data_IF_649475978011
#
_entry.id   IF_649475978011
#
_cell.length_a   1.000
_cell.length_b   1.000
_cell.length_c   1.000
_cell.angle_alpha   90.00
_cell.angle_beta   90.00
_cell.angle_gamma   90.00
#
_symmetry.space_group_name_H-M   'P 1'
#
loop_
_entity.id
_entity.type
_entity.pdbx_description
1 polymer ?
#
# COMPACT_ATOMS: atom_id res chain seq x y z
N UNK A 1 3.52 -9.60 -23.06
CA UNK A 1 3.11 -10.74 -21.92
C UNK A 1 1.65 -10.69 -22.16
N UNK A 2 0.99 -11.55 -22.58
CA UNK A 2 -0.52 -11.84 -22.92
C UNK A 2 -0.85 -11.95 -21.38
N UNK A 3 -2.15 -10.78 -20.85
CA UNK A 3 -1.88 -11.13 -19.35
C UNK A 3 -3.22 -12.05 -19.41
N UNK A 4 -3.50 -12.75 -20.38
CA UNK A 4 -4.96 -13.59 -20.55
C UNK A 4 -4.67 -15.19 -20.59
N UNK A 5 -2.93 -15.20 -20.73
CA UNK A 5 -2.22 -16.72 -20.84
C UNK A 5 -1.74 -17.00 -19.17
N UNK A 6 -1.56 -16.32 -17.98
CA UNK A 6 -1.19 -16.47 -16.85
C UNK A 6 -2.06 -17.41 -15.65
N UNK A 7 -2.74 -17.77 -16.57
CA UNK A 7 -4.62 -18.25 -16.01
C UNK A 7 -4.89 -17.53 -14.88
N UNK A 8 -6.38 -17.61 -14.82
CA UNK A 8 -7.01 -16.47 -14.22
C UNK A 8 -6.44 -15.87 -12.37
N UNK A 9 -5.84 -15.11 -12.51
CA UNK A 9 -6.44 -14.19 -11.02
C UNK A 9 -7.18 -14.38 -10.45
N UNK A 10 -7.09 -15.42 -9.18
CA UNK A 10 -8.74 -15.66 -8.38
C UNK A 10 -9.10 -13.95 -8.42
N UNK A 11 -10.24 -13.73 -9.13
CA UNK A 11 -10.79 -12.70 -8.71
C UNK A 11 -11.90 -12.40 -8.10
N UNK A 12 -12.35 -11.30 -7.21
CA UNK A 12 -13.05 -11.42 -6.38
C UNK A 12 -14.08 -11.98 -6.85
N UNK A 13 -15.40 -13.00 -5.84
CA UNK A 13 -17.07 -13.51 -6.10
C UNK A 13 -17.75 -12.54 -6.27
N UNK A 14 -17.66 -11.42 -5.44
CA UNK A 14 -18.18 -10.18 -5.27
C UNK A 14 -17.52 -9.40 -6.46
N UNK A 15 -19.37 -8.75 -7.01
CA UNK A 15 -18.79 -7.77 -8.55
C UNK A 15 -20.10 -6.61 -7.88
N UNK A 16 -19.48 -5.51 -7.92
CA UNK A 16 -20.01 -4.13 -7.75
C UNK A 16 -21.26 -3.86 -8.38
N UNK A 17 -22.14 -3.54 -8.50
CA UNK A 17 -23.12 -2.45 -9.01
C UNK A 17 -22.12 -1.11 -9.66
N UNK A 18 -22.79 -0.51 -10.67
CA UNK A 18 -22.47 0.53 -11.29
C UNK A 18 -21.48 1.70 -10.43
N UNK A 19 -23.30 2.13 -9.58
CA UNK A 19 -22.90 3.43 -8.37
C UNK A 19 -21.54 2.69 -7.16
N UNK A 20 -21.64 1.45 -7.02
CA UNK A 20 -20.61 1.27 -5.97
C UNK A 20 -19.29 1.35 -6.30
N UNK A 21 -19.07 0.84 -7.63
CA UNK A 21 -17.94 0.79 -8.52
C UNK A 21 -17.43 2.04 -8.51
N UNK A 22 -18.27 3.66 -9.03
CA UNK A 22 -17.89 4.83 -9.18
C UNK A 22 -17.44 5.64 -7.32
N UNK A 23 -18.25 5.22 -6.57
CA UNK A 23 -18.03 5.45 -5.30
C UNK A 23 -15.87 4.58 -4.57
N UNK A 24 -16.33 3.36 -4.93
CA UNK A 24 -15.05 2.75 -5.20
C UNK A 24 -13.68 3.74 -5.51
N UNK A 25 -13.75 3.63 -6.92
CA UNK A 25 -13.15 4.79 -7.28
C UNK A 25 -12.89 5.96 -6.45
N UNK A 26 -14.10 6.88 -6.49
CA UNK A 26 -13.64 7.73 -5.72
C UNK A 26 -13.25 7.92 -4.31
N UNK A 27 -13.23 6.60 -3.68
CA UNK A 27 -12.89 6.60 -2.52
C UNK A 27 -11.60 6.42 -2.41
N UNK A 28 -11.00 5.87 -2.84
CA UNK A 28 -9.62 5.94 -3.48
C UNK A 28 -8.57 7.17 -3.97
N UNK A 29 -9.47 7.80 -5.02
CA UNK A 29 -8.40 9.25 -5.48
C UNK A 29 -9.42 10.18 -4.02
N UNK A 30 -10.17 10.26 -3.06
CA UNK A 30 -10.27 10.92 -2.03
C UNK A 30 -8.92 10.67 -1.01
N UNK A 31 -8.71 9.48 -0.87
CA UNK A 31 -7.80 8.92 -0.10
C UNK A 31 -6.38 9.54 -0.65
N UNK A 32 -5.92 9.09 -2.08
CA UNK A 32 -5.04 9.56 -2.41
C UNK A 32 -4.58 10.85 -2.29
N UNK A 33 -5.51 11.86 -1.96
CA UNK A 33 -5.25 13.75 -1.61
C UNK A 33 -4.83 14.04 -0.44
N UNK A 34 -5.38 12.56 0.83
CA UNK A 34 -5.02 12.92 1.98
C UNK A 34 -3.30 13.17 2.41
N UNK A 35 -2.67 13.00 1.64
CA UNK A 35 -1.07 13.38 1.82
C UNK A 35 -0.75 14.95 1.55
N UNK A 36 -2.06 16.13 0.66
CA UNK A 36 -1.27 17.24 0.79
C UNK A 36 -2.39 17.85 2.22
N UNK A 37 -1.45 19.15 2.82
CA UNK A 37 -1.79 19.53 3.79
C UNK A 37 -2.85 20.50 4.04
N UNK A 38 -3.31 21.14 2.79
CA UNK A 38 -4.87 21.65 2.86
C UNK A 38 -5.70 20.85 3.26
N UNK A 39 -5.59 20.17 2.36
CA UNK A 39 -6.49 18.36 2.26
C UNK A 39 -6.97 18.53 3.45
N UNK A 40 -6.05 18.05 4.56
CA UNK A 40 -6.04 17.27 5.69
C UNK A 40 -6.38 18.07 6.80
N UNK A 41 -5.88 19.59 6.78
CA UNK A 41 -6.11 20.31 7.69
C UNK A 41 -7.83 20.62 7.42
N UNK A 42 -8.52 20.32 6.62
CA UNK A 42 -9.80 21.08 6.60
C UNK A 42 -11.05 19.88 6.89
N UNK A 43 -10.79 18.47 7.06
CA UNK A 43 -10.62 16.90 7.48
C UNK A 43 -11.85 16.24 6.74
N UNK A 44 -11.06 16.71 5.38
CA UNK A 44 -12.36 16.79 3.85
C UNK A 44 -12.17 15.13 3.77
N UNK A 45 -11.00 14.85 3.39
CA UNK A 45 -10.73 13.30 3.50
C UNK A 45 -11.19 12.44 4.32
N UNK A 46 -11.50 12.54 5.60
CA UNK A 46 -11.81 11.61 6.41
C UNK A 46 -13.73 11.49 6.36
N UNK A 47 -13.65 12.54 6.98
CA UNK A 47 -15.45 13.15 6.25
C UNK A 47 -15.94 12.66 5.15
N UNK A 48 -15.35 12.47 3.91
CA UNK A 48 -15.83 12.02 2.78
C UNK A 48 -15.64 10.64 2.79
N UNK A 49 -14.30 9.82 2.93
CA UNK A 49 -14.51 8.55 3.32
C UNK A 49 -15.52 7.73 4.49
N UNK A 50 -16.01 8.23 5.47
CA UNK A 50 -16.48 7.49 6.29
C UNK A 50 -18.37 8.19 5.82
N UNK A 51 -18.37 9.27 5.57
CA UNK A 51 -19.55 9.43 4.47
C UNK A 51 -19.93 7.87 3.05
N UNK A 52 -19.27 7.93 2.54
CA UNK A 52 -18.97 6.57 1.78
C UNK A 52 -18.94 5.36 2.34
N UNK A 53 -18.49 5.21 3.71
CA UNK A 53 -18.37 4.16 4.69
C UNK A 53 -20.16 3.85 5.14
N UNK A 54 -20.76 4.91 5.53
CA UNK A 54 -21.88 5.34 5.80
C UNK A 54 -23.08 4.73 4.40
N UNK A 55 -22.99 5.43 3.61
CA UNK A 55 -23.48 4.71 2.25
C UNK A 55 -23.34 3.27 1.91
N UNK A 56 -22.18 2.86 1.87
CA UNK A 56 -21.97 1.34 1.38
C UNK A 56 -22.31 0.33 2.94
N UNK A 57 -22.59 1.16 3.55
CA UNK A 57 -23.81 0.06 5.22
C UNK A 57 -25.26 0.05 4.61
N UNK A 58 -25.82 0.77 4.58
CA UNK A 58 -26.97 1.58 3.64
C UNK A 58 -27.49 0.85 2.67
N UNK A 59 -26.75 0.82 1.89
CA UNK A 59 -27.26 0.31 0.50
C UNK A 59 -25.83 -1.20 0.62
N UNK A 60 -25.90 -1.74 1.36
CA UNK A 60 -25.24 -3.32 1.95
C UNK A 60 -24.11 -3.24 0.51
N UNK A 61 -23.48 -2.62 0.27
CA UNK A 61 -21.90 -2.52 -0.96
C UNK A 61 -21.19 -2.95 -0.10
N UNK A 62 -20.76 -4.07 -0.15
CA UNK A 62 -20.19 -4.89 0.30
C UNK A 62 -18.63 -4.48 0.23
N UNK A 63 -18.33 -4.05 -1.19
CA UNK A 63 -16.72 -3.85 -1.35
C UNK A 63 -16.50 -2.31 -0.87
N UNK A 64 -17.12 -1.52 -1.30
CA UNK A 64 -17.25 -0.20 -1.01
C UNK A 64 -17.56 -0.27 0.74
N UNK A 65 -18.05 -0.48 1.51
CA UNK A 65 -17.68 -0.61 2.82
C UNK A 65 -16.44 -1.12 3.31
N UNK A 66 -16.26 -2.15 3.44
CA UNK A 66 -14.80 -2.84 3.53
C UNK A 66 -13.48 -2.12 3.32
N UNK A 67 -13.74 -1.62 1.73
CA UNK A 67 -12.63 -0.62 1.30
C UNK A 67 -12.35 0.12 2.52
N UNK A 68 -13.24 1.16 2.78
CA UNK A 68 -13.25 2.28 3.73
C UNK A 68 -13.05 2.10 5.20
N UNK A 69 -13.47 1.27 5.80
CA UNK A 69 -13.17 0.95 6.85
C UNK A 69 -11.31 1.33 7.20
N UNK A 70 -10.58 0.22 6.78
CA UNK A 70 -9.59 1.18 7.25
C UNK A 70 -8.75 2.21 6.49
N UNK A 71 -9.58 2.85 5.57
CA UNK A 71 -9.12 4.47 4.92
C UNK A 71 -9.37 5.31 5.37
N UNK A 72 -11.26 5.19 6.59
CA UNK A 72 -11.34 6.15 7.56
C UNK A 72 -10.51 5.77 8.29
N UNK A 73 -10.07 4.58 9.18
CA UNK A 73 -8.79 4.68 10.31
C UNK A 73 -8.15 5.32 10.22
N UNK A 74 -7.20 4.71 9.11
CA UNK A 74 -6.06 5.88 8.93
C UNK A 74 -6.10 7.20 8.38
N UNK A 75 -7.02 7.26 8.09
CA UNK A 75 -7.76 9.39 7.44
C UNK A 75 -7.40 9.67 8.77
N UNK A 76 -8.41 9.41 9.62
CA UNK A 76 -8.57 10.02 11.36
C UNK A 76 -7.24 9.69 11.92
N UNK A 77 -7.05 8.61 12.60
CA UNK A 77 -5.52 8.73 13.11
C UNK A 77 -4.76 9.89 12.56
N UNK A 78 -4.15 10.13 11.36
CA UNK A 78 -3.52 11.02 10.38
C UNK A 78 -3.76 12.02 10.83
N UNK A 79 -4.78 13.04 10.73
CA UNK A 79 -5.26 14.27 11.44
C UNK A 79 -3.97 14.81 12.96
N UNK A 80 -4.06 13.40 13.63
CA UNK A 80 -3.27 13.90 14.62
C UNK A 80 -1.52 14.26 14.40
N UNK A 81 -0.93 15.36 14.45
CA UNK A 81 0.15 15.64 14.18
C UNK A 81 0.63 15.06 14.94
N UNK A 82 0.85 14.10 15.54
CA UNK A 82 2.14 13.29 15.80
C UNK A 82 1.75 12.08 15.34
N UNK A 83 0.60 11.75 14.98
CA UNK A 83 0.94 10.58 14.05
C UNK A 83 1.62 10.28 12.89
N UNK A 84 2.86 10.45 12.23
CA UNK A 84 3.52 10.51 11.58
C UNK A 84 4.43 9.94 12.00
N UNK A 85 4.82 9.73 13.65
CA UNK A 85 6.11 9.26 14.46
C UNK A 85 6.05 7.97 14.22
N UNK A 86 4.52 7.58 14.36
CA UNK A 86 3.84 6.11 14.50
C UNK A 86 3.67 5.12 13.55
N UNK A 87 4.22 5.67 12.49
CA UNK A 87 4.36 4.81 11.18
C UNK A 87 5.16 3.50 11.08
N UNK A 88 4.91 2.40 10.85
CA UNK A 88 3.98 1.88 9.82
C UNK A 88 2.86 1.66 11.17
N UNK A 89 2.59 1.75 12.12
CA UNK A 89 1.61 1.58 13.42
C UNK A 89 0.69 1.75 13.50
N UNK A 90 0.38 3.29 12.47
CA UNK A 90 -0.89 4.18 12.41
C UNK A 90 -1.70 3.24 11.08
N UNK A 91 -0.81 2.10 9.77
CA UNK A 91 -1.73 1.53 9.11
C UNK A 91 -1.73 0.25 10.08
N UNK A 92 -1.39 -0.27 10.62
CA UNK A 92 -1.39 -1.18 11.38
C UNK A 92 -2.66 -1.42 12.11
N UNK A 93 -3.17 -0.39 12.93
CA UNK A 93 -4.08 -0.39 13.02
C UNK A 93 -5.44 -0.09 12.53
N UNK A 94 -5.30 1.14 11.34
CA UNK A 94 -6.58 0.96 10.40
C UNK A 94 -6.42 -0.66 9.68
N UNK A 95 -5.68 -0.96 9.93
CA UNK A 95 -5.98 -2.97 9.60
C UNK A 95 -6.45 -3.82 10.45
N UNK A 96 -6.20 -3.72 11.79
CA UNK A 96 -6.89 -4.39 12.59
C UNK A 96 -8.06 -3.87 12.64
N UNK A 97 -9.04 -2.57 12.49
CA UNK A 97 -10.62 -2.34 12.14
C UNK A 97 -10.68 -3.37 10.75
N UNK A 98 -10.18 -3.64 9.56
CA UNK A 98 -10.43 -3.85 8.95
C UNK A 98 -11.07 -5.51 9.64
N UNK A 99 -9.48 -6.09 9.41
CA UNK A 99 -9.77 -7.56 10.40
C UNK A 99 -11.03 -7.65 11.26
N UNK A 100 -11.34 -6.84 11.97
CA UNK A 100 -12.54 -7.05 12.64
C UNK A 100 -13.91 -7.96 12.34
N UNK A 101 -14.00 -7.30 11.09
CA UNK A 101 -14.50 -7.76 10.00
C UNK A 101 -14.65 -9.55 9.08
N UNK A 102 -13.16 -9.84 9.81
CA UNK A 102 -12.73 -11.02 8.70
C UNK A 102 -13.50 -11.89 8.17
N UNK A 103 -14.57 -12.56 9.09
CA UNK A 103 -15.38 -13.46 8.58
C UNK A 103 -17.02 -12.93 7.99
N UNK A 104 -17.16 -11.91 7.76
CA UNK A 104 -18.16 -11.27 6.79
C UNK A 104 -17.45 -10.73 5.71
N UNK A 105 -16.30 -10.82 5.47
CA UNK A 105 -15.03 -10.03 4.18
C UNK A 105 -15.26 -11.64 3.84
N UNK A 106 -14.33 -12.72 4.31
CA UNK A 106 -14.59 -13.87 3.61
C UNK A 106 -15.50 -14.08 3.12
N UNK A 107 -17.18 -14.21 4.22
CA UNK A 107 -18.34 -14.36 3.52
C UNK A 107 -18.64 -14.26 2.19
N UNK A 108 -18.32 -12.81 1.82
CA UNK A 108 -18.33 -11.79 0.83
C UNK A 108 -17.15 -12.01 -0.46
N UNK A 109 -16.54 -12.81 -0.39
CA UNK A 109 -15.55 -13.21 -1.13
C UNK A 109 -14.68 -12.61 -1.55
N UNK A 110 -14.52 -11.61 -0.68
CA UNK A 110 -13.59 -10.39 -0.90
C UNK A 110 -12.07 -10.71 -0.09
N UNK A 111 -11.73 -11.92 0.64
CA UNK A 111 -10.61 -11.95 0.70
C UNK A 111 -9.23 -13.12 0.03
N UNK A 112 -9.76 -13.37 -1.36
CA UNK A 112 -9.06 -14.14 -2.20
C UNK A 112 -7.35 -13.80 -2.32
N UNK A 113 -7.79 -12.09 -2.44
CA UNK A 113 -6.13 -11.39 -1.97
C UNK A 113 -5.05 -12.25 -1.07
N UNK A 114 -5.41 -12.84 0.12
CA UNK A 114 -4.70 -13.17 1.09
C UNK A 114 -4.30 -14.48 0.85
N UNK A 115 -4.21 -15.30 -0.62
CA UNK A 115 -3.82 -16.26 -0.82
C UNK A 115 -2.27 -16.20 -0.61
N UNK A 116 -1.62 -17.73 -0.25
CA UNK A 116 0.23 -17.63 -0.31
C UNK A 116 0.57 -17.30 -1.81
N UNK A 117 -0.35 -17.71 -2.74
CA UNK A 117 0.46 -17.77 -3.86
C UNK A 117 1.27 -18.56 -4.55
N UNK A 118 2.07 -18.47 -5.66
CA UNK A 118 2.33 -19.72 -7.08
C UNK A 118 3.64 -19.42 -6.67
N UNK A 119 4.94 -20.72 -6.51
CA UNK A 119 6.42 -20.19 -6.70
C UNK A 119 6.51 -20.64 -8.53
N UNK A 120 6.64 -19.57 -9.30
CA UNK A 120 6.72 -20.03 -10.53
C UNK A 120 8.57 -19.20 -11.27
N UNK A 121 9.31 -20.25 -12.03
CA UNK A 121 10.50 -19.88 -12.30
C UNK A 121 10.28 -18.16 -12.54
N UNK A 122 9.22 -17.11 -13.27
CA UNK A 122 9.02 -16.15 -13.31
C UNK A 122 8.88 -15.42 -12.16
N UNK A 123 8.12 -16.03 -11.73
CA UNK A 123 7.60 -14.72 -10.26
C UNK A 123 9.06 -14.44 -9.69
N UNK A 124 10.19 -15.53 -9.49
CA UNK A 124 11.26 -15.76 -8.88
C UNK A 124 12.13 -14.78 -9.20
N UNK A 125 12.45 -15.00 -10.40
CA UNK A 125 13.25 -14.17 -11.39
C UNK A 125 12.78 -12.40 -11.44
N UNK A 126 11.50 -12.09 -11.88
CA UNK A 126 11.10 -11.17 -11.47
C UNK A 126 10.88 -10.54 -10.13
N UNK A 127 11.20 -10.72 -9.02
CA UNK A 127 11.38 -10.36 -7.82
C UNK A 127 12.61 -10.38 -7.60
N UNK A 128 13.63 -10.90 -7.63
CA UNK A 128 15.01 -10.84 -7.75
C UNK A 128 15.15 -9.38 -8.43
N UNK A 129 14.66 -10.04 -9.52
CA UNK A 129 15.16 -8.40 -10.64
C UNK A 129 14.88 -6.81 -9.82
N UNK A 130 13.29 -6.93 -9.08
CA UNK A 130 12.33 -6.04 -8.83
C UNK A 130 13.64 -5.53 -7.72
N UNK A 131 13.96 -6.43 -6.89
CA UNK A 131 14.72 -6.10 -5.43
C UNK A 131 16.14 -5.43 -5.59
N UNK A 132 16.73 -5.94 -7.03
CA UNK A 132 18.19 -4.77 -7.36
C UNK A 132 17.65 -3.82 -7.97
N UNK A 133 16.46 -3.69 -9.19
CA UNK A 133 16.33 -2.69 -9.34
C UNK A 133 16.22 -1.59 -8.73
N UNK A 134 14.85 -1.58 -7.53
CA UNK A 134 14.52 -1.13 -6.70
C UNK A 134 15.53 -0.64 -5.70
N UNK A 135 16.43 -1.22 -5.21
CA UNK A 135 17.57 -1.13 -4.34
C UNK A 135 18.57 0.06 -5.05
N UNK A 136 18.92 -0.50 -6.07
CA UNK A 136 19.90 0.62 -7.01
C UNK A 136 19.01 1.71 -6.98
N UNK A 137 17.84 2.12 -7.50
CA UNK A 137 17.19 3.38 -7.48
C UNK A 137 16.98 4.06 -6.59
N UNK A 138 17.01 3.29 -5.14
CA UNK A 138 16.91 4.27 -4.23
C UNK A 138 17.95 4.60 -3.78
N UNK A 139 19.38 3.77 -4.06
CA UNK A 139 20.38 4.60 -3.92
C UNK A 139 21.06 5.71 -4.60
N UNK A 140 20.55 5.38 -5.74
CA UNK A 140 20.60 6.74 -6.95
C UNK A 140 20.09 8.02 -6.68
N UNK A 141 18.31 7.28 -6.20
CA UNK A 141 17.68 8.71 -5.90
C UNK A 141 18.50 9.98 -4.17
N UNK A 142 18.69 8.79 -3.42
CA UNK A 142 19.21 9.46 -2.08
C UNK A 142 20.97 10.48 -2.53
N UNK A 143 21.96 9.40 -3.33
CA UNK A 143 22.79 10.03 -3.86
C UNK A 143 22.86 11.67 -4.43
N UNK A 144 22.11 11.13 -5.63
CA UNK A 144 21.92 11.69 -7.10
C UNK A 144 21.13 13.36 -6.37
N UNK A 145 19.91 12.85 -5.88
CA UNK A 145 19.21 14.39 -5.17
C UNK A 145 18.97 14.76 -3.94
N UNK A 146 20.01 14.45 -3.03
CA UNK A 146 20.19 14.43 -1.66
C UNK A 146 19.11 15.35 -0.59
N UNK A 147 18.07 14.23 -0.92
CA UNK A 147 16.78 14.89 0.43
C UNK A 147 17.05 15.02 0.81
N UNK A 148 16.75 15.91 2.10
CA UNK A 148 16.43 15.72 3.30
C UNK A 148 15.57 15.16 4.01
N UNK A 149 16.33 14.27 5.21
CA UNK A 149 15.85 12.85 5.52
C UNK A 149 15.69 13.13 7.45
N UNK A 150 16.35 14.35 7.71
CA UNK A 150 16.48 14.74 9.06
C UNK A 150 15.61 14.00 9.75
N UNK A 151 13.97 14.75 9.51
CA UNK A 151 13.10 14.22 10.22
C UNK A 151 12.35 12.51 10.48
N UNK A 152 13.30 11.69 9.17
CA UNK A 152 13.42 10.00 9.79
C UNK A 152 14.07 10.07 10.37
N UNK A 153 15.46 10.71 10.35
CA UNK A 153 16.58 9.54 11.06
C UNK A 153 16.64 10.54 12.55
N UNK A 154 15.69 11.42 12.50
CA UNK A 154 15.41 11.98 14.06
C UNK A 154 14.13 10.86 15.03
N UNK A 155 13.28 10.69 14.64
CA UNK A 155 12.35 9.58 14.46
C UNK A 155 12.98 7.62 14.61
N UNK A 156 14.06 7.73 13.97
CA UNK A 156 14.91 6.64 14.15
C UNK A 156 14.89 5.88 15.77
N UNK A 157 15.27 4.84 16.45
CA UNK A 157 15.03 4.27 17.80
C UNK A 157 16.59 5.15 17.33
N UNK A 158 17.64 5.52 18.90
CA UNK A 158 18.98 5.68 19.20
C UNK A 158 19.14 4.39 19.76
N UNK A 159 20.49 3.62 19.83
CA UNK A 159 21.22 2.37 20.92
C UNK A 159 22.42 2.23 19.57
N UNK A 160 22.73 1.16 20.00
CA UNK A 160 23.87 0.35 19.72
C UNK A 160 23.48 -0.19 18.40
N UNK A 161 24.58 -0.58 17.34
CA UNK A 161 24.11 -1.04 16.25
C UNK A 161 23.49 -2.45 16.04
N UNK A 162 23.51 -3.32 17.08
CA UNK A 162 22.71 -4.82 16.66
C UNK A 162 20.93 -4.03 16.95
N UNK A 163 21.03 -3.18 17.69
CA UNK A 163 19.64 -2.64 18.20
C UNK A 163 18.63 -2.26 17.15
N UNK A 164 19.24 -1.23 16.55
CA UNK A 164 19.28 -0.65 15.09
C UNK A 164 18.94 -1.35 13.90
N UNK A 165 19.82 -2.53 13.72
CA UNK A 165 19.36 -3.74 12.88
C UNK A 165 18.51 -4.00 12.89
N UNK A 166 18.07 -4.58 14.28
CA UNK A 166 17.06 -5.47 14.38
C UNK A 166 15.59 -4.51 14.33
N UNK A 167 16.14 -3.34 14.61
CA UNK A 167 14.37 -2.19 14.28
C UNK A 167 14.48 -1.67 12.96
N UNK A 168 15.46 -1.65 12.24
CA UNK A 168 15.20 -1.63 10.70
C UNK A 168 14.66 -3.02 9.91
N UNK A 169 15.12 -3.91 10.41
CA UNK A 169 14.62 -5.57 9.70
C UNK A 169 13.15 -5.42 10.52
N UNK A 170 12.33 -4.95 11.76
CA UNK A 170 11.16 -5.40 12.51
C UNK A 170 10.35 -4.01 11.65
N UNK A 171 11.11 -3.15 11.50
CA UNK A 171 10.04 -1.86 10.38
C UNK A 171 9.95 -2.66 9.31
N UNK A 172 10.82 -2.98 8.47
CA UNK A 172 10.64 -3.75 6.80
C UNK A 172 9.90 -4.50 7.05
N UNK A 173 9.76 -5.53 7.93
CA UNK A 173 8.25 -6.79 8.10
C UNK A 173 7.12 -6.00 7.97
N UNK A 174 7.17 -5.00 9.11
CA UNK A 174 5.79 -4.63 9.26
C UNK A 174 5.38 -3.74 8.20
N UNK A 175 6.18 -3.07 7.67
CA UNK A 175 5.74 -1.78 6.60
C UNK A 175 5.69 -2.37 5.54
N UNK A 176 6.00 -3.34 5.20
CA UNK A 176 5.78 -4.06 4.02
C UNK A 176 4.72 -4.91 4.09
N UNK A 177 4.29 -5.46 5.47
CA UNK A 177 3.18 -6.81 5.47
C UNK A 177 1.98 -5.57 5.07
N UNK A 178 1.91 -4.22 5.79
CA UNK A 178 0.72 -3.34 6.15
C UNK A 178 0.80 -2.77 4.89
N UNK A 179 1.57 -2.24 4.07
CA UNK A 179 1.21 -1.41 2.99
C UNK A 179 0.67 -2.49 2.23
N UNK A 180 1.37 -3.80 1.64
CA UNK A 180 0.47 -4.27 0.81
C UNK A 180 -1.00 -5.35 0.93
N UNK A 181 -0.77 -5.43 2.26
CA UNK A 181 -2.55 -5.69 2.93
C UNK A 181 -3.20 -4.57 2.12
N UNK A 182 -3.11 -3.26 2.30
CA UNK A 182 -3.47 -2.05 1.52
C UNK A 182 -3.52 -1.94 0.49
N UNK A 183 -2.50 -1.84 -0.19
CA UNK A 183 -2.71 -1.82 -1.47
C UNK A 183 -2.71 -2.99 -2.86
N UNK A 184 -2.08 -3.69 -2.33
CA UNK A 184 -2.27 -5.36 -2.98
C UNK A 184 -3.32 -6.05 -2.95
N UNK A 185 -3.81 -5.61 -1.39
CA UNK A 185 -4.54 -6.88 -1.40
C UNK A 185 -6.01 -6.14 -1.10
N UNK A 186 -6.40 -5.07 -0.29
CA UNK A 186 -7.90 -4.65 -0.38
C UNK A 186 -7.96 -3.33 -1.01
N UNK A 187 -7.12 -2.37 -1.82
CA UNK A 187 -7.53 -1.56 -3.06
C UNK A 187 -7.80 -1.89 -4.04
N UNK A 188 -6.70 -3.48 -4.58
CA UNK A 188 -6.23 -3.80 -5.57
C UNK A 188 -7.58 -4.45 -5.82
N UNK A 189 -8.02 -6.03 -4.97
CA UNK A 189 -9.46 -6.04 -4.53
C UNK A 189 -10.68 -5.58 -5.06
N UNK A 190 -10.86 -4.40 -4.43
CA UNK A 190 -11.89 -3.77 -4.45
C UNK A 190 -12.11 -3.21 -5.74
N UNK A 191 -10.73 -2.84 -6.40
CA UNK A 191 -10.83 -2.07 -7.83
C UNK A 191 -11.41 -3.09 -9.13
N UNK A 192 -10.86 -4.64 -8.49
CA UNK A 192 -11.65 -5.71 -9.45
C UNK A 192 -12.92 -5.76 -9.21
N UNK A 193 -13.47 -6.00 -8.16
CA UNK A 193 -15.20 -5.66 -7.60
C UNK A 193 -15.43 -4.92 -8.06
N UNK A 194 -15.14 -3.70 -8.81
CA UNK A 194 -15.62 -2.16 -9.12
C UNK A 194 -15.64 -2.55 -10.78
N UNK A 195 -15.18 -4.07 -11.39
CA UNK A 195 -15.06 -4.46 -12.58
C UNK A 195 -14.07 -3.12 -13.23
N UNK A 196 -12.86 -2.92 -12.41
CA UNK A 196 -11.95 -2.65 -13.34
C UNK A 196 -10.82 -3.66 -13.89
N UNK A 197 -10.51 -3.63 -15.15
CA UNK A 197 -9.37 -4.50 -15.49
C UNK A 197 -8.53 -4.14 -14.72
N UNK A 198 -7.78 -6.09 -15.16
CA UNK A 198 -6.65 -6.34 -14.18
C UNK A 198 -5.29 -4.89 -14.42
N UNK A 199 -5.17 -4.65 -16.25
CA UNK A 199 -4.13 -3.36 -16.31
C UNK A 199 -4.55 -2.20 -15.58
N UNK A 200 -5.71 -2.12 -15.57
CA UNK A 200 -6.74 -0.58 -14.49
C UNK A 200 -6.21 -0.68 -13.04
N UNK A 201 -6.69 -1.73 -12.57
CA UNK A 201 -6.39 -1.35 -11.18
C UNK A 201 -5.08 -1.55 -10.91
N UNK A 202 -4.17 -2.30 -11.45
CA UNK A 202 -2.73 -2.02 -11.33
C UNK A 202 -2.10 -0.98 -11.17
N UNK A 203 -2.66 0.08 -12.09
CA UNK A 203 -2.01 1.12 -12.63
C UNK A 203 -2.62 2.13 -11.73
N UNK A 204 -3.78 2.07 -11.24
CA UNK A 204 -4.92 2.80 -10.10
C UNK A 204 -4.35 3.12 -9.03
N UNK A 205 -4.24 1.70 -8.35
CA UNK A 205 -3.50 1.58 -7.18
C UNK A 205 -1.65 1.84 -6.89
N UNK A 206 -1.18 2.02 -8.13
CA UNK A 206 0.50 2.24 -7.66
C UNK A 206 0.17 3.77 -8.02
N UNK A 207 -0.78 4.30 -8.68
CA UNK A 207 -0.62 5.58 -8.82
C UNK A 207 -1.30 6.02 -7.20
N UNK A 208 -2.09 5.42 -6.46
CA UNK A 208 -2.36 5.92 -5.64
C UNK A 208 -1.20 5.53 -4.06
N UNK A 209 -0.63 4.74 -4.72
CA UNK A 209 0.59 4.37 -4.13
C UNK A 209 1.86 5.63 -3.68
N UNK A 210 2.16 5.82 -5.23
CA UNK A 210 2.81 7.06 -5.55
C UNK A 210 2.38 8.06 -4.59
N UNK A 211 1.36 9.06 -4.84
CA UNK A 211 0.88 9.99 -4.46
C UNK A 211 1.11 10.04 -3.15
N UNK A 212 0.71 8.74 -2.25
CA UNK A 212 0.99 8.91 -1.10
C UNK A 212 2.48 8.92 -0.31
N UNK A 213 3.26 8.93 -1.33
CA UNK A 213 4.74 9.21 -1.00
C UNK A 213 5.18 10.57 -1.21
N UNK A 214 4.42 11.07 -1.18
CA UNK A 214 5.03 12.57 -1.54
C UNK A 214 5.83 13.23 -0.32
N UNK A 215 5.52 12.79 0.80
CA UNK A 215 6.02 12.82 2.00
C UNK A 215 7.01 12.12 2.47
N UNK A 216 6.94 10.53 2.25
CA UNK A 216 7.26 9.19 2.69
C UNK A 216 8.86 8.94 2.28
N UNK A 217 9.30 7.86 1.86
CA UNK A 217 10.39 7.39 1.48
C UNK A 217 10.52 6.66 0.44
N UNK A 218 10.73 7.12 -1.09
CA UNK A 218 11.54 8.39 -1.24
C UNK A 218 10.01 9.16 -1.32
N UNK A 219 10.83 10.54 -1.10
CA UNK A 219 10.01 11.94 -0.92
C UNK A 219 9.86 12.57 -2.34
N UNK A 220 9.07 13.70 -2.34
CA UNK A 220 9.09 14.87 -3.46
C UNK A 220 8.55 14.05 -4.92
N UNK A 221 8.08 14.65 -6.00
CA UNK A 221 7.52 14.36 -7.34
C UNK A 221 8.77 13.05 -7.86
N UNK A 222 9.71 13.02 -7.12
CA UNK A 222 10.74 11.97 -8.24
C UNK A 222 10.05 11.17 -7.52
N UNK A 223 10.09 11.07 -6.19
CA UNK A 223 9.73 9.94 -4.98
C UNK A 223 8.37 9.23 -5.31
N UNK A 224 7.42 10.34 -5.88
CA UNK A 224 6.04 9.68 -6.16
C UNK A 224 6.17 8.88 -7.60
N UNK A 225 7.07 9.19 -8.51
CA UNK A 225 7.21 8.24 -9.49
C UNK A 225 7.85 6.63 -9.23
N UNK A 226 9.18 7.13 -8.20
CA UNK A 226 9.75 5.65 -7.98
C UNK A 226 8.53 4.89 -7.37
N UNK A 227 8.06 5.26 -6.59
CA UNK A 227 6.93 4.89 -5.70
C UNK A 227 5.58 4.06 -6.41
N UNK A 228 5.56 5.29 -7.71
CA UNK A 228 3.95 4.72 -8.38
C UNK A 228 4.58 3.08 -9.17
N UNK A 229 6.30 3.31 -9.87
CA UNK A 229 6.62 2.50 -10.89
C UNK A 229 7.02 1.16 -9.82
N UNK A 230 7.49 1.19 -8.25
CA UNK A 230 7.68 0.26 -7.67
C UNK A 230 6.49 -0.46 -6.98
N UNK A 231 5.42 0.40 -7.07
CA UNK A 231 3.26 -0.07 -6.96
C UNK A 231 2.97 -0.97 -7.81
N UNK A 232 3.75 -0.38 -9.26
CA UNK A 232 3.85 -1.77 -10.33
C UNK A 232 4.19 -2.60 -10.20
N UNK A 233 5.57 -2.55 -9.87
CA UNK A 233 6.32 -4.08 -9.78
C UNK A 233 5.93 -5.16 -8.83
N UNK A 234 5.52 -4.35 -7.57
CA UNK A 234 4.76 -5.78 -6.45
C UNK A 234 3.27 -6.01 -7.01
N UNK A 235 2.48 -4.99 -7.84
CA UNK A 235 1.40 -5.20 -7.91
C UNK A 235 1.67 -6.45 -9.26
N UNK A 236 2.25 -6.20 -10.64
CA UNK A 236 2.41 -6.95 -11.25
C UNK A 236 3.08 -8.48 -10.38
N UNK A 237 4.39 -8.79 -9.53
CA UNK A 237 4.40 -10.15 -9.11
C UNK A 237 2.82 -10.30 -8.13
N UNK A 238 2.32 -9.35 -7.89
CA UNK A 238 0.97 -9.68 -7.14
C UNK A 238 0.24 -10.75 -7.86
N UNK A 239 -0.32 -10.28 -9.36
CA UNK A 239 -0.99 -10.75 -10.69
C UNK A 239 -0.27 -12.12 -10.97
N UNK A 240 0.96 -12.67 -10.95
CA UNK A 240 1.95 -13.34 -11.41
C UNK A 240 2.00 -14.74 -10.61
N UNK A 241 1.96 -14.20 -8.88
CA UNK A 241 2.30 -15.12 -8.01
C UNK A 241 0.98 -15.60 -8.04
N UNK A 242 -0.16 -14.93 -8.15
CA UNK A 242 -1.78 -15.12 -8.02
C UNK A 242 -2.12 -15.14 -5.99
N UNK A 243 -0.85 -14.29 -5.37
CA UNK A 243 -0.88 -14.25 -3.59
C UNK A 243 -0.18 -12.98 -3.28
N UNK A 244 -0.18 -12.73 -2.22
CA UNK A 244 0.09 -11.39 -1.67
C UNK A 244 2.14 -11.81 -0.68
N UNK A 245 2.11 -12.93 -0.47
CA UNK A 245 3.31 -13.48 0.17
C UNK A 245 4.46 -12.91 -1.07
N UNK A 246 4.55 -13.21 -2.09
CA UNK A 246 6.17 -13.03 -3.18
C UNK A 246 5.73 -11.03 -3.38
N UNK A 247 4.90 -10.13 -3.43
CA UNK A 247 4.86 -8.98 -2.87
C UNK A 247 5.46 -8.33 -1.69
N UNK A 248 4.92 -8.56 -0.54
CA UNK A 248 5.51 -8.41 0.80
C UNK A 248 6.76 -9.13 0.75
N UNK A 249 7.46 -10.23 0.08
CA UNK A 249 8.81 -10.56 0.49
C UNK A 249 9.71 -9.79 -0.41
N UNK A 250 8.77 -9.45 -1.45
CA UNK A 250 10.35 -8.28 -2.21
C UNK A 250 10.20 -6.90 -1.65
N UNK A 251 8.64 -6.64 -1.04
CA UNK A 251 8.78 -5.27 -0.13
C UNK A 251 9.90 -4.76 0.91
N UNK A 252 9.85 -6.46 1.86
CA UNK A 252 11.09 -6.27 2.47
C UNK A 252 12.17 -6.31 2.38
N UNK A 253 12.71 -6.21 1.46
CA UNK A 253 14.03 -5.94 0.84
C UNK A 253 13.97 -4.57 0.60
N UNK A 254 13.26 -4.04 0.18
CA UNK A 254 13.27 -2.39 -0.10
C UNK A 254 13.04 -1.76 1.11
N UNK A 255 12.16 -2.16 1.82
CA UNK A 255 12.55 -1.27 3.06
C UNK A 255 13.98 -1.39 3.63
N UNK A 256 14.49 -3.05 3.49
CA UNK A 256 16.20 -3.30 4.39
C UNK A 256 17.03 -1.75 3.47
N UNK A 257 16.93 -1.93 2.13
CA UNK A 257 17.54 -0.59 1.55
C UNK A 257 17.42 0.64 1.48
N UNK A 258 16.03 0.71 2.12
CA UNK A 258 15.51 2.38 2.89
C UNK A 258 16.54 2.29 4.86
N UNK A 259 16.25 1.04 5.09
CA UNK A 259 16.85 1.63 6.91
C UNK A 259 17.92 1.20 6.69
N UNK A 260 18.87 0.27 5.34
CA UNK A 260 20.00 0.45 5.55
C UNK A 260 20.48 2.18 4.98
N UNK A 261 20.20 2.79 4.33
CA UNK A 261 20.58 3.71 3.99
C UNK A 261 20.46 5.16 4.95
N UNK A 262 19.07 5.07 5.74
CA UNK A 262 18.81 5.61 7.32
C UNK A 262 20.27 5.92 7.90
N UNK A 263 20.35 4.66 8.60
CA UNK A 263 21.49 4.07 9.59
C UNK A 263 22.79 4.24 9.04
N UNK A 264 23.42 4.03 8.11
CA UNK A 264 24.61 4.15 7.64
C UNK A 264 24.95 5.26 6.38
N UNK A 265 23.90 6.03 5.95
CA UNK A 265 24.59 6.75 4.33
C UNK A 265 23.77 7.88 5.06
N UNK A 266 23.09 8.18 5.68
CA UNK A 266 22.33 9.50 5.98
C UNK A 266 23.22 10.20 7.66
N UNK A 267 24.18 11.01 6.79
CA UNK A 267 24.87 12.02 7.76
C UNK A 267 24.33 13.24 7.87
#
# INVERSE_FOLDING_TARGET
>A
MNFLETGRIDLPEYKSSAWESFLIYLSILVFSTAVFEEVRALFLVPILLLLFLLIGSQFKWKSLFYLNVPLVALSFINIIPFSKNLWPGTLIVALIFYFLYFSKIRRAGLLRWLAKGEASKQVLGLSVLFVLSASIALFLWFYLLKPDISDIKENFPKGEVPILIAAGIGFAILNAIAEEFLYRGILFESLLAARCSIFGALIFQAFSFGILHLHGFPRGWVGVGLAGIYGLMTGLIRILSKGIYYPVLVHIFADITIAAIVLFFAR
#
